data_IF_720970776223
#
_entry.id   IF_720970776223
#
_cell.length_a   1.000
_cell.length_b   1.000
_cell.length_c   1.000
_cell.angle_alpha   90.00
_cell.angle_beta   90.00
_cell.angle_gamma   90.00
#
_symmetry.space_group_name_H-M   'P 1'
#
loop_
_entity.id
_entity.type
_entity.pdbx_description
1 polymer ?
#
# COMPACT_ATOMS: atom_id res chain seq x y z
N UNK A 1 -58.18 -16.71 0.32
CA UNK A 1 -57.09 -15.96 0.49
C UNK A 1 -56.89 -14.49 1.78
N UNK A 2 -55.77 -15.14 2.89
CA UNK A 2 -55.70 -14.13 3.70
C UNK A 2 -54.74 -13.33 3.26
N UNK A 3 -55.00 -12.08 3.56
CA UNK A 3 -54.18 -11.13 3.04
C UNK A 3 -53.31 -10.62 4.29
N UNK A 4 -51.67 -10.69 4.62
CA UNK A 4 -51.10 -10.75 6.31
C UNK A 4 -50.42 -9.29 6.37
N UNK A 5 -51.27 -8.64 6.95
CA UNK A 5 -50.80 -7.10 6.88
C UNK A 5 -50.03 -6.66 8.16
N UNK A 6 -48.79 -7.11 7.88
CA UNK A 6 -47.47 -6.60 8.59
C UNK A 6 -47.64 -5.33 9.68
N UNK A 7 -47.98 -5.37 10.36
CA UNK A 7 -48.09 -3.51 11.22
C UNK A 7 -47.07 -3.53 12.13
N UNK A 8 -45.84 -3.38 11.23
CA UNK A 8 -44.38 -3.11 12.05
C UNK A 8 -44.53 -2.25 13.15
N UNK A 9 -44.31 -1.82 14.44
CA UNK A 9 -44.15 -0.80 15.24
C UNK A 9 -43.05 0.34 14.82
N UNK A 10 -43.98 1.57 14.44
CA UNK A 10 -43.41 2.97 14.40
C UNK A 10 -41.64 2.90 14.90
N UNK A 11 -41.65 2.80 15.84
CA UNK A 11 -40.51 2.39 16.08
C UNK A 11 -39.35 1.04 15.92
N UNK A 12 -39.86 0.00 15.92
CA UNK A 12 -39.05 -1.17 14.65
C UNK A 12 -38.40 -0.36 13.68
N UNK A 13 -39.79 0.09 12.94
CA UNK A 13 -39.43 0.58 11.60
C UNK A 13 -38.43 1.51 11.55
N UNK A 14 -38.13 2.68 12.76
CA UNK A 14 -36.70 3.35 12.92
C UNK A 14 -35.79 3.30 13.16
N UNK A 15 -35.77 2.52 13.91
CA UNK A 15 -34.80 1.48 14.48
C UNK A 15 -33.99 1.09 13.27
N UNK A 16 -34.72 0.22 12.18
CA UNK A 16 -34.17 -0.67 11.35
C UNK A 16 -33.60 0.40 10.30
N UNK A 17 -34.35 1.70 10.08
CA UNK A 17 -33.72 2.71 9.19
C UNK A 17 -32.41 3.45 9.84
N UNK A 18 -32.43 3.39 11.00
CA UNK A 18 -31.14 4.09 11.22
C UNK A 18 -29.72 2.52 11.55
N UNK A 19 -30.15 1.31 11.83
CA UNK A 19 -29.27 0.67 11.36
C UNK A 19 -28.88 0.63 9.72
N UNK A 20 -29.71 0.40 8.62
CA UNK A 20 -29.64 0.77 7.45
C UNK A 20 -28.66 1.52 6.90
N UNK A 21 -28.91 3.04 7.88
CA UNK A 21 -28.66 4.27 7.45
C UNK A 21 -26.65 4.16 7.83
N UNK A 22 -26.78 3.45 8.88
CA UNK A 22 -25.33 3.44 9.19
C UNK A 22 -24.68 2.37 8.88
N UNK A 23 -25.23 1.23 8.25
CA UNK A 23 -24.79 0.34 7.22
C UNK A 23 -24.22 0.72 6.30
N UNK A 24 -25.22 1.69 5.57
CA UNK A 24 -24.91 2.39 4.08
C UNK A 24 -23.62 3.70 4.82
N UNK A 25 -23.09 4.23 5.90
CA UNK A 25 -22.58 4.89 5.55
C UNK A 25 -21.41 4.32 6.07
N UNK A 26 -20.97 3.23 6.34
CA UNK A 26 -20.14 2.20 6.95
C UNK A 26 -18.84 1.77 5.75
N UNK A 27 -19.21 2.11 4.29
CA UNK A 27 -18.49 1.56 3.22
C UNK A 27 -17.30 2.82 2.74
N UNK A 28 -16.32 3.06 3.97
CA UNK A 28 -15.52 3.44 3.93
C UNK A 28 -14.40 2.49 3.04
N UNK A 29 -14.59 2.63 1.71
CA UNK A 29 -13.45 1.97 0.81
C UNK A 29 -11.78 2.49 0.89
N UNK A 30 -10.89 2.19 1.68
CA UNK A 30 -9.37 2.68 1.20
C UNK A 30 -9.04 2.62 -0.21
N UNK A 31 -9.04 3.72 -0.62
CA UNK A 31 -8.87 3.75 -2.00
C UNK A 31 -7.21 3.97 -2.21
N UNK A 32 -6.87 3.41 -2.45
CA UNK A 32 -5.59 2.93 -3.55
C UNK A 32 -4.71 4.12 -3.58
N UNK A 33 -3.90 5.03 -3.74
CA UNK A 33 -3.00 5.98 -4.41
C UNK A 33 -2.31 6.35 -5.60
N UNK A 34 -1.93 4.63 -5.65
CA UNK A 34 -1.43 4.18 -7.32
C UNK A 34 -2.62 3.79 -8.36
N UNK A 35 -3.74 3.03 -7.79
CA UNK A 35 -4.46 1.66 -8.86
C UNK A 35 -6.06 2.75 -8.70
N UNK A 36 -6.33 2.85 -9.65
CA UNK A 36 -7.91 3.13 -9.50
C UNK A 36 -8.47 2.35 -9.76
N UNK A 37 -9.78 2.33 -9.84
CA UNK A 37 -11.12 0.80 -9.60
C UNK A 37 -10.94 -0.29 -10.62
N UNK A 38 -10.45 0.22 -11.23
CA UNK A 38 -10.46 -0.80 -12.53
C UNK A 38 -8.52 -1.96 -13.39
N UNK A 39 -7.70 -1.05 -12.05
CA UNK A 39 -6.27 -2.24 -12.40
C UNK A 39 -6.53 -3.12 -12.10
N UNK A 40 -6.02 -4.12 -13.29
CA UNK A 40 -5.64 -5.64 -12.98
C UNK A 40 -4.30 -5.46 -12.21
N UNK A 41 -4.19 -5.53 -11.09
CA UNK A 41 -3.17 -5.62 -10.12
C UNK A 41 -3.22 -7.41 -9.41
N UNK A 42 -2.04 -7.75 -9.64
CA UNK A 42 -1.36 -9.21 -8.86
C UNK A 42 -0.88 -9.14 -7.56
N UNK A 43 -1.74 -9.72 -6.48
CA UNK A 43 -1.14 -9.62 -5.48
C UNK A 43 0.17 -10.54 -4.89
N UNK A 44 1.48 -10.43 -5.97
CA UNK A 44 2.76 -10.68 -5.77
C UNK A 44 3.38 -9.62 -4.67
N UNK A 45 4.24 -9.91 -4.07
CA UNK A 45 5.34 -8.84 -3.39
C UNK A 45 6.89 -9.33 -3.99
N UNK A 46 7.78 -8.55 -4.10
CA UNK A 46 9.05 -8.58 -4.97
C UNK A 46 10.01 -9.83 -4.34
N UNK A 47 9.81 -10.42 -3.37
CA UNK A 47 10.46 -11.98 -2.84
C UNK A 47 9.51 -13.02 -3.75
N UNK A 48 8.67 -13.01 -4.80
CA UNK A 48 7.93 -13.67 -5.68
C UNK A 48 9.23 -13.97 -6.52
N UNK A 49 9.60 -12.69 -6.74
CA UNK A 49 10.53 -12.38 -8.42
C UNK A 49 12.18 -13.44 -8.20
N UNK A 50 12.17 -13.38 -7.00
CA UNK A 50 13.46 -14.40 -6.34
C UNK A 50 12.94 -15.35 -6.50
N UNK A 51 11.56 -16.14 -5.60
CA UNK A 51 11.32 -17.59 -5.96
C UNK A 51 10.87 -18.16 -7.68
N UNK A 52 10.80 -17.26 -8.31
CA UNK A 52 10.39 -17.58 -9.67
C UNK A 52 8.77 -17.69 -9.85
N UNK A 53 7.86 -17.12 -8.56
CA UNK A 53 6.34 -17.12 -8.77
C UNK A 53 5.92 -15.87 -9.44
N UNK A 54 6.60 -14.85 -9.89
CA UNK A 54 6.09 -13.55 -10.43
C UNK A 54 7.23 -13.75 -11.52
N UNK A 55 6.49 -12.96 -12.28
CA UNK A 55 6.87 -13.30 -13.80
C UNK A 55 7.24 -12.21 -14.71
N UNK A 56 8.30 -11.77 -15.49
CA UNK A 56 8.02 -10.40 -16.33
C UNK A 56 7.04 -10.34 -16.91
N UNK A 57 5.81 -9.02 -17.09
CA UNK A 57 5.17 -8.56 -17.28
C UNK A 57 3.92 -8.46 -16.50
N UNK A 58 4.44 -9.22 -15.41
CA UNK A 58 3.08 -8.96 -13.60
C UNK A 58 3.24 -7.73 -13.67
N UNK A 59 2.03 -6.79 -12.99
CA UNK A 59 1.23 -5.72 -12.91
C UNK A 59 1.26 -5.94 -11.40
N UNK A 60 2.42 -5.08 -10.89
CA UNK A 60 2.06 -5.02 -9.15
C UNK A 60 2.16 -4.08 -8.48
N UNK A 61 1.62 -3.64 -7.36
CA UNK A 61 1.94 -2.70 -6.18
C UNK A 61 3.03 -3.14 -5.26
N UNK A 62 3.97 -2.63 -5.22
CA UNK A 62 5.12 -2.64 -4.33
C UNK A 62 5.37 -1.21 -3.41
N UNK A 63 5.90 -1.19 -2.36
CA UNK A 63 5.77 -0.49 -1.68
C UNK A 63 7.08 -0.84 -0.45
N UNK A 64 7.23 0.62 0.22
CA UNK A 64 8.61 0.60 1.34
C UNK A 64 9.44 1.71 1.41
N UNK A 65 10.69 1.71 1.99
CA UNK A 65 11.45 2.48 2.20
C UNK A 65 12.74 2.76 1.39
N UNK A 66 12.49 4.52 0.86
CA UNK A 66 13.66 4.54 0.08
C UNK A 66 15.02 4.35 0.92
N UNK A 67 15.78 3.57 0.33
CA UNK A 67 17.37 3.25 0.63
C UNK A 67 18.28 4.24 -0.48
N UNK A 68 17.96 4.27 -1.40
CA UNK A 68 19.13 5.22 -2.41
C UNK A 68 18.24 5.92 -3.71
N UNK A 69 18.48 6.93 -4.17
CA UNK A 69 17.90 7.70 -5.63
C UNK A 69 19.45 7.76 -5.78
N UNK A 70 19.43 7.57 -7.59
CA UNK A 70 20.01 8.00 -8.58
C UNK A 70 19.44 8.38 -9.83
N UNK A 71 19.48 10.09 -10.11
CA UNK A 71 19.10 10.13 -11.43
C UNK A 71 19.68 9.98 -12.63
N UNK A 72 19.57 9.01 -13.69
CA UNK A 72 20.05 8.79 -14.79
C UNK A 72 19.70 9.94 -15.83
N UNK A 73 20.21 9.99 -16.91
CA UNK A 73 19.62 10.77 -18.47
C UNK A 73 18.21 10.64 -19.22
N UNK A 74 18.01 9.34 -18.79
CA UNK A 74 16.30 8.75 -19.30
C UNK A 74 15.60 8.56 -18.20
N UNK A 75 15.73 8.55 -17.14
CA UNK A 75 14.83 8.04 -15.68
C UNK A 75 15.62 7.77 -14.14
N UNK A 76 15.04 7.92 -13.44
CA UNK A 76 15.12 7.99 -11.66
C UNK A 76 14.70 6.39 -11.45
N UNK A 77 16.58 5.75 -10.90
CA UNK A 77 16.12 4.93 -9.87
C UNK A 77 16.42 4.89 -8.81
N UNK A 78 15.40 4.38 -7.78
CA UNK A 78 15.39 4.07 -6.54
C UNK A 78 15.50 2.76 -6.20
N UNK A 79 16.46 2.52 -5.10
CA UNK A 79 16.37 1.17 -4.38
C UNK A 79 15.54 1.45 -3.00
N UNK A 80 14.30 0.29 -3.17
CA UNK A 80 13.39 0.59 -2.25
C UNK A 80 13.59 -1.07 -1.14
N UNK A 81 13.72 -0.63 -0.07
CA UNK A 81 13.40 -1.54 1.13
C UNK A 81 12.11 -2.22 1.42
N UNK A 82 11.58 -3.37 0.70
CA UNK A 82 9.73 -3.57 0.88
C UNK A 82 9.48 -3.69 2.04
N UNK A 83 8.19 -3.34 1.81
CA UNK A 83 7.19 -3.77 3.30
C UNK A 83 6.05 -4.20 2.48
N UNK A 84 5.15 -5.13 3.45
CA UNK A 84 4.29 -5.34 3.38
C UNK A 84 3.11 -4.11 3.05
N UNK A 85 2.29 -4.28 2.79
CA UNK A 85 1.34 -2.85 2.06
C UNK A 85 -0.32 -3.36 3.03
N UNK A 86 -1.12 -2.02 3.53
CA UNK A 86 -2.65 -2.60 4.31
C UNK A 86 -3.11 -2.20 2.91
N UNK A 87 -4.90 -1.82 3.14
CA UNK A 87 -5.66 -2.03 2.24
C UNK A 87 -5.68 -0.68 1.20
N UNK A 88 -4.85 0.23 1.99
CA UNK A 88 -4.68 1.67 1.00
C UNK A 88 -3.26 1.90 0.27
N UNK A 89 -2.30 0.77 0.30
CA UNK A 89 -1.21 0.50 -0.25
C UNK A 89 -0.15 1.05 0.76
N UNK A 90 -0.53 1.35 2.02
CA UNK A 90 0.59 2.07 2.93
C UNK A 90 1.49 0.70 3.42
N UNK A 91 2.84 1.07 3.77
CA UNK A 91 3.57 0.08 4.39
C UNK A 91 3.21 0.13 5.41
N UNK A 92 3.14 -1.23 6.18
CA UNK A 92 2.70 -1.69 7.61
C UNK A 92 4.46 -1.76 8.42
N UNK A 93 4.46 -0.50 8.92
CA UNK A 93 5.77 -0.35 9.82
C UNK A 93 6.08 -1.30 10.65
N UNK A 94 4.90 -1.72 11.33
CA UNK A 94 4.99 -3.01 12.51
C UNK A 94 5.25 -4.26 11.89
N UNK A 95 5.44 -4.71 10.80
CA UNK A 95 5.77 -5.44 10.15
C UNK A 95 7.70 -5.77 9.81
N UNK A 96 8.13 -6.49 9.23
CA UNK A 96 9.34 -6.61 9.25
C UNK A 96 9.52 -6.36 7.86
N UNK A 97 10.71 -5.61 7.29
CA UNK A 97 11.18 -5.61 6.20
C UNK A 97 11.33 -6.54 5.65
N UNK A 98 11.04 -6.61 4.00
CA UNK A 98 11.14 -8.06 2.90
C UNK A 98 12.40 -7.36 2.02
N UNK A 99 12.80 -8.31 0.94
CA UNK A 99 13.64 -7.59 -0.13
C UNK A 99 13.65 -6.67 -0.54
N UNK A 100 14.98 -6.04 -0.75
CA UNK A 100 15.12 -4.80 -1.79
C UNK A 100 14.86 -5.28 -2.96
N UNK A 101 14.02 -4.04 -4.16
CA UNK A 101 13.88 -3.75 -5.07
C UNK A 101 14.12 -2.76 -5.85
N UNK A 102 14.58 -3.00 -7.29
CA UNK A 102 14.99 -2.04 -7.70
C UNK A 102 13.61 -1.34 -9.03
N UNK A 103 13.38 0.19 -8.75
CA UNK A 103 12.39 0.79 -9.23
C UNK A 103 13.05 1.92 -10.24
N UNK A 104 12.49 1.30 -11.41
CA UNK A 104 12.97 2.31 -12.94
C UNK A 104 11.67 2.94 -12.79
N UNK A 105 11.96 4.42 -12.63
CA UNK A 105 10.97 5.30 -12.95
C UNK A 105 11.34 6.61 -13.71
N UNK A 106 10.33 6.62 -15.00
CA UNK A 106 10.82 7.27 -16.40
C UNK A 106 11.46 8.95 -16.05
N UNK A 107 10.47 9.40 -15.28
CA UNK A 107 10.80 11.14 -15.09
C UNK A 107 11.84 11.39 -13.59
N UNK A 108 12.46 12.90 -13.77
CA UNK A 108 13.31 13.12 -13.10
C UNK A 108 12.23 12.90 -11.87
N UNK A 109 12.67 12.69 -10.56
CA UNK A 109 12.29 12.53 -9.45
C UNK A 109 13.16 13.55 -8.50
N UNK A 110 12.87 14.83 -7.74
CA UNK A 110 13.49 15.14 -6.91
C UNK A 110 14.38 14.74 -5.89
N UNK A 111 15.92 14.78 -5.35
CA UNK A 111 16.30 14.30 -4.60
C UNK A 111 16.43 14.39 -2.91
N UNK A 112 15.76 15.71 -3.37
CA UNK A 112 15.57 16.69 -1.96
C UNK A 112 14.07 16.15 -1.08
N UNK A 113 13.20 15.73 -2.15
CA UNK A 113 12.04 15.13 -1.58
C UNK A 113 12.17 13.68 -1.67
N UNK A 114 12.60 13.14 -2.65
CA UNK A 114 12.89 11.50 -2.24
C UNK A 114 13.92 11.03 -1.63
N UNK A 115 14.26 11.47 -0.28
CA UNK A 115 15.48 11.14 0.03
C UNK A 115 15.39 10.10 1.21
N UNK A 116 16.81 8.81 1.35
CA UNK A 116 16.51 7.91 1.95
C UNK A 116 15.54 8.36 3.27
N UNK A 117 15.21 7.03 3.77
CA UNK A 117 14.28 6.76 4.40
C UNK A 117 12.77 7.38 4.37
N UNK A 118 12.25 7.94 3.95
CA UNK A 118 10.92 8.25 3.18
C UNK A 118 10.50 6.97 2.72
N UNK A 119 9.08 7.13 2.98
CA UNK A 119 8.28 5.66 2.26
C UNK A 119 7.60 5.88 0.77
N UNK A 120 7.75 4.59 0.26
CA UNK A 120 6.70 5.21 -1.16
C UNK A 120 6.12 3.88 -1.09
N UNK A 121 4.78 4.03 -2.57
CA UNK A 121 3.81 2.95 -2.92
C UNK A 121 4.27 3.28 -4.66
N UNK A 122 4.52 1.71 -4.83
CA UNK A 122 4.31 2.34 -6.52
C UNK A 122 3.46 0.94 -7.28
N UNK A 123 2.57 1.39 -8.39
CA UNK A 123 2.30 0.50 -8.86
C UNK A 123 3.31 0.41 -10.33
N UNK A 124 3.28 -0.58 -10.89
CA UNK A 124 4.45 -0.71 -12.42
C UNK A 124 4.11 -2.48 -12.46
N UNK A 125 5.03 -2.75 -13.84
CA UNK A 125 5.38 -3.98 -14.38
C UNK A 125 6.71 -4.58 -13.53
N UNK A 126 6.48 -5.76 -13.23
CA UNK A 126 8.01 -6.41 -13.25
C UNK A 126 8.68 -6.83 -14.57
N UNK A 127 9.98 -6.34 -14.11
CA UNK A 127 10.78 -6.51 -15.77
C UNK A 127 11.59 -8.05 -15.27
N UNK A 128 11.74 -8.23 -14.27
CA UNK A 128 12.29 -9.72 -13.52
C UNK A 128 13.69 -9.63 -12.45
N UNK A 129 14.72 -10.10 -12.78
CA UNK A 129 15.39 -10.02 -11.97
C UNK A 129 16.77 -9.21 -12.31
N UNK A 130 17.23 -8.27 -12.07
CA UNK A 130 19.15 -7.78 -12.54
C UNK A 130 20.20 -7.76 -11.67
N UNK A 131 21.19 -8.76 -12.05
CA UNK A 131 22.39 -8.76 -11.13
C UNK A 131 23.19 -7.55 -11.10
N UNK A 132 23.54 -7.40 -10.05
CA UNK A 132 24.48 -5.75 -9.87
C UNK A 132 25.40 -6.14 -8.94
N UNK A 133 26.59 -6.08 -9.48
CA UNK A 133 27.45 -6.26 -8.35
C UNK A 133 27.97 -4.89 -7.96
N UNK A 134 27.73 -5.52 -6.13
CA UNK A 134 28.20 -4.30 -4.91
C UNK A 134 29.57 -4.77 -4.33
N UNK A 135 30.77 -4.15 -4.35
CA UNK A 135 31.85 -4.98 -4.19
C UNK A 135 32.27 -5.91 -4.84
N UNK A 136 32.16 -6.82 -4.58
CA UNK A 136 32.83 -8.06 -4.97
C UNK A 136 32.18 -9.04 -5.32
N UNK A 137 30.24 -8.54 -4.78
CA UNK A 137 29.26 -9.73 -4.21
C UNK A 137 28.14 -9.59 -5.55
N UNK A 138 27.63 -10.23 -5.75
CA UNK A 138 26.74 -10.41 -7.06
C UNK A 138 25.40 -10.58 -6.37
N UNK A 139 24.42 -9.36 -6.07
CA UNK A 139 23.03 -9.51 -5.60
C UNK A 139 22.03 -9.40 -6.99
N UNK A 140 20.82 -10.27 -6.58
CA UNK A 140 20.33 -10.53 -7.70
C UNK A 140 18.56 -9.31 -6.99
N UNK A 141 18.56 -8.18 -8.09
CA UNK A 141 17.38 -7.49 -7.24
C UNK A 141 15.91 -7.51 -8.57
N UNK A 142 14.76 -7.69 -7.52
CA UNK A 142 13.84 -7.70 -8.55
C UNK A 142 13.31 -6.16 -8.75
N UNK A 143 13.19 -6.17 -10.45
CA UNK A 143 13.52 -5.01 -11.23
C UNK A 143 11.54 -4.78 -11.52
N UNK A 144 11.11 -3.45 -11.08
CA UNK A 144 10.15 -2.63 -10.86
C UNK A 144 10.23 -1.84 -12.07
N UNK A 145 9.06 -1.89 -13.30
CA UNK A 145 9.40 -0.73 -14.28
C UNK A 145 7.85 0.23 -13.86
N UNK A 146 8.01 1.62 -12.98
CA UNK A 146 6.97 2.01 -12.11
C UNK A 146 6.27 3.23 -13.00
N UNK A 147 5.14 2.94 -12.95
CA UNK A 147 4.12 3.70 -13.95
C UNK A 147 3.69 5.07 -13.10
N UNK A 148 3.32 4.89 -11.79
CA UNK A 148 2.63 5.63 -11.10
C UNK A 148 3.64 5.00 -9.13
N UNK A 149 3.99 6.62 -8.92
CA UNK A 149 4.66 6.67 -7.59
C UNK A 149 3.75 7.64 -6.51
N UNK A 150 3.68 7.01 -5.97
CA UNK A 150 3.06 7.49 -4.64
C UNK A 150 3.96 8.16 -3.62
N UNK A 151 4.43 8.91 -2.83
CA UNK A 151 5.42 9.63 -2.03
C UNK A 151 4.60 9.79 -0.74
N UNK A 152 4.73 8.91 0.12
CA UNK A 152 4.38 9.49 1.37
C UNK A 152 4.63 10.45 2.51
N UNK A 153 4.14 11.54 2.83
CA UNK A 153 4.38 12.53 4.01
C UNK A 153 5.94 12.34 4.76
N UNK A 154 6.51 12.90 5.61
CA UNK A 154 8.20 13.01 5.82
C UNK A 154 8.06 12.37 7.53
N UNK A 155 6.43 12.56 8.10
CA UNK A 155 5.99 11.89 9.79
C UNK A 155 4.94 11.03 9.67
N UNK A 156 6.12 10.00 9.77
CA UNK A 156 5.26 8.52 9.86
C UNK A 156 4.52 8.31 10.78
N UNK A 157 4.98 8.92 12.10
CA UNK A 157 3.59 8.95 13.50
C UNK A 157 2.49 9.35 13.26
N UNK A 158 2.39 10.59 12.05
CA UNK A 158 1.10 10.81 11.86
C UNK A 158 0.43 9.72 10.58
N UNK A 159 0.90 8.96 10.39
CA UNK A 159 0.01 7.78 9.62
C UNK A 159 0.05 5.81 11.07
N UNK A 160 1.37 6.17 11.39
CA UNK A 160 0.81 5.02 12.49
C UNK A 160 0.30 5.58 13.68
N UNK A 161 -0.90 6.30 13.63
CA UNK A 161 -2.04 6.36 14.71
C UNK A 161 -2.64 5.00 15.12
N UNK A 162 -2.51 4.58 16.04
CA UNK A 162 -2.65 3.04 16.90
C UNK A 162 -3.84 4.17 17.77
N UNK A 163 -4.88 3.63 17.13
CA UNK A 163 -5.63 4.51 18.06
C UNK A 163 -5.77 3.53 19.01
N UNK A 164 -5.06 4.30 20.36
CA UNK A 164 -5.61 3.47 21.52
C UNK A 164 -6.73 4.33 21.89
N UNK A 165 -7.70 3.04 22.32
CA UNK A 165 -8.83 3.83 22.69
C UNK A 165 -8.52 3.24 24.02
N UNK A 166 -8.52 3.71 25.12
CA UNK A 166 -8.49 3.85 26.82
C UNK A 166 -9.83 4.06 26.98
N UNK A 167 -10.41 2.97 27.36
CA UNK A 167 -11.56 2.87 27.95
C UNK A 167 -11.32 3.08 29.65
N UNK A 168 -11.16 4.63 30.30
CA UNK A 168 -11.06 4.40 31.80
C UNK A 168 -11.86 4.38 32.51
N UNK A 169 -12.19 3.45 33.08
CA UNK A 169 -12.85 2.84 34.75
C UNK A 169 -13.04 3.85 35.51
N UNK A 170 -14.09 5.08 35.10
CA UNK A 170 -14.07 5.41 36.49
C UNK A 170 -14.30 4.95 37.72
N UNK A 171 -13.91 4.33 38.97
CA UNK A 171 -14.13 3.89 40.01
C UNK A 171 -14.70 4.89 40.85
N UNK A 172 -15.83 5.57 41.10
CA UNK A 172 -16.70 6.31 41.97
C UNK A 172 -16.49 5.47 43.27
N UNK A 173 -15.36 6.10 44.19
CA UNK A 173 -15.40 5.52 46.22
C UNK A 173 -16.44 6.58 46.62
#
# INVERSE_FOLDING_TARGET
MPTIELCLPARAVQRAAAILLTLVLATACASSPVAPENDDVVGLGPAHVLSGDAEPGDRVIWGGRIASIRNLADRTELTVVSYPLDRGDRPRLNQDPGVRFLLRYPDFLEPAQYVPGRFVTVLGTVEGLEVLTVDEHELRHPVLDGERLHLWPADASRWQSQTRFSIGVGIRL
#
